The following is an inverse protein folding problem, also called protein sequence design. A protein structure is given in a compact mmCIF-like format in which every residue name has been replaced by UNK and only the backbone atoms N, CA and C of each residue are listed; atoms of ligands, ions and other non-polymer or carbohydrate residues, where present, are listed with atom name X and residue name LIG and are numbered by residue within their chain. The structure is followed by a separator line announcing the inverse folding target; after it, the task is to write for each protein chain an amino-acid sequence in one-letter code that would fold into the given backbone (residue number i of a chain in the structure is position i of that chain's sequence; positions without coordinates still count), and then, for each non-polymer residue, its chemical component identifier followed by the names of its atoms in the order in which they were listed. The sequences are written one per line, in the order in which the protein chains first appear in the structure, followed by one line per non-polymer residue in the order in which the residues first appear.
data_IF_643855250307
#
_entry.id   IF_643855250307
#
_cell.length_a   1.000
_cell.length_b   1.000
_cell.length_c   1.000
_cell.angle_alpha   90.00
_cell.angle_beta   90.00
_cell.angle_gamma   90.00
#
_symmetry.space_group_name_H-M   'P 1'
#
loop_
_entity.id
_entity.type
_entity.pdbx_description
1 polymer ?
#
# COMPACT_ATOMS: atom_id res chain seq x y z
N UNK A 1 -25.70 -0.18 -24.52
CA UNK A 1 -25.75 1.53 -25.17
C UNK A 1 -24.58 1.56 -25.50
N UNK A 2 -24.76 1.40 -27.12
CA UNK A 2 -23.37 1.37 -28.35
C UNK A 2 -23.63 3.00 -28.61
N UNK A 3 -22.74 4.06 -27.49
CA UNK A 3 -22.54 5.13 -27.95
C UNK A 3 -22.12 6.50 -26.97
N UNK A 4 -22.08 6.43 -25.43
CA UNK A 4 -21.86 6.96 -24.38
C UNK A 4 -20.30 6.03 -23.92
N UNK A 5 -19.76 7.23 -24.03
CA UNK A 5 -18.39 7.13 -23.18
C UNK A 5 -18.31 6.25 -21.73
N UNK A 6 -17.49 5.49 -21.63
CA UNK A 6 -17.62 4.75 -20.06
C UNK A 6 -17.19 6.36 -18.85
N UNK A 7 -17.72 6.18 -18.10
CA UNK A 7 -17.48 7.14 -17.08
C UNK A 7 -16.63 6.99 -15.73
N UNK A 8 -15.54 7.42 -15.56
CA UNK A 8 -14.47 6.75 -14.49
C UNK A 8 -14.40 7.70 -13.72
N UNK A 9 -14.82 7.44 -11.96
CA UNK A 9 -14.66 8.07 -10.85
C UNK A 9 -13.18 7.18 -10.04
N UNK A 10 -12.33 8.88 -9.58
CA UNK A 10 -11.32 7.56 -8.78
C UNK A 10 -11.19 8.54 -6.81
N UNK A 11 -11.44 7.76 -5.97
CA UNK A 11 -11.42 8.04 -4.74
C UNK A 11 -10.04 8.29 -4.70
N UNK A 12 -9.20 9.53 -3.78
CA UNK A 12 -7.78 9.94 -3.63
C UNK A 12 -7.02 9.72 -4.92
N UNK A 13 -7.88 10.44 -5.76
CA UNK A 13 -7.04 10.84 -7.07
C UNK A 13 -5.68 10.81 -7.14
N UNK A 14 -4.85 11.46 -6.13
CA UNK A 14 -3.72 12.07 -6.23
C UNK A 14 -3.46 13.07 -7.74
N UNK A 15 -2.35 13.04 -8.06
CA UNK A 15 -2.21 14.23 -9.29
C UNK A 15 -2.49 13.33 -10.49
N UNK A 16 -3.60 12.73 -10.29
CA UNK A 16 -4.51 12.17 -11.56
C UNK A 16 -3.62 11.24 -12.77
N UNK A 17 -2.61 10.64 -12.26
CA UNK A 17 -1.95 9.92 -12.93
C UNK A 17 -2.95 8.54 -13.40
N UNK A 18 -3.51 8.07 -12.88
CA UNK A 18 -4.57 6.69 -12.92
C UNK A 18 -5.15 7.39 -14.14
N UNK A 19 -5.98 8.36 -13.70
CA UNK A 19 -6.84 9.06 -14.14
C UNK A 19 -6.99 9.37 -15.99
N UNK A 20 -5.55 9.76 -16.10
CA UNK A 20 -5.22 9.98 -17.35
C UNK A 20 -4.68 9.09 -18.23
N UNK A 21 -4.81 7.73 -17.52
CA UNK A 21 -4.72 6.29 -18.76
C UNK A 21 -5.87 6.57 -19.31
N UNK A 22 -7.07 6.37 -18.31
CA UNK A 22 -8.30 6.49 -18.61
C UNK A 22 -9.10 7.54 -19.51
N UNK A 23 -8.56 8.74 -19.40
CA UNK A 23 -9.15 9.78 -20.21
C UNK A 23 -8.42 9.66 -21.83
N UNK A 24 -7.20 8.81 -21.87
CA UNK A 24 -6.65 8.32 -23.10
C UNK A 24 -6.97 7.87 -23.88
N UNK A 25 -7.86 6.78 -23.12
CA UNK A 25 -8.81 5.93 -23.56
C UNK A 25 -10.08 6.08 -24.16
N UNK A 26 -10.28 7.45 -23.83
CA UNK A 26 -11.58 8.15 -24.13
C UNK A 26 -12.94 8.10 -23.43
N UNK A 27 -12.59 7.56 -21.67
CA UNK A 27 -13.49 8.00 -20.52
C UNK A 27 -13.30 9.13 -20.30
N UNK A 28 -14.64 9.51 -19.93
CA UNK A 28 -15.25 10.64 -18.94
C UNK A 28 -14.66 10.35 -17.62
N UNK A 29 -13.85 11.33 -16.86
CA UNK A 29 -13.19 11.04 -15.94
C UNK A 29 -13.60 12.41 -14.79
N UNK A 30 -13.28 11.96 -13.20
CA UNK A 30 -13.49 12.81 -12.07
C UNK A 30 -12.74 12.12 -11.58
N UNK A 31 -11.91 12.83 -10.62
CA UNK A 31 -11.10 12.70 -9.31
C UNK A 31 -11.79 13.40 -8.34
N UNK A 32 -11.80 12.67 -6.84
CA UNK A 32 -11.31 13.57 -5.56
C UNK A 32 -10.56 13.15 -4.93
N UNK A 33 -9.51 14.32 -4.24
CA UNK A 33 -8.57 14.30 -3.42
C UNK A 33 -8.57 14.81 -2.43
N UNK A 34 -8.36 15.30 -1.23
CA UNK A 34 -8.58 16.31 0.11
C UNK A 34 -7.07 17.50 -0.17
N UNK A 35 -5.92 16.63 -0.89
CA UNK A 35 -4.63 17.20 -0.88
C UNK A 35 -4.98 18.66 -1.34
N UNK A 36 -5.29 19.82 -1.26
CA UNK A 36 -5.55 20.96 -2.17
C UNK A 36 -4.75 20.99 -3.27
N UNK A 37 -3.25 20.78 -2.93
CA UNK A 37 -2.29 21.39 -3.45
C UNK A 37 -1.72 20.11 -4.42
N UNK A 38 -2.02 18.54 -4.56
CA UNK A 38 -2.46 17.86 -5.19
C UNK A 38 -3.55 17.73 -6.43
N UNK A 39 -4.74 17.77 -5.26
CA UNK A 39 -5.75 17.88 -6.54
C UNK A 39 -5.52 19.23 -7.48
N UNK A 40 -4.71 20.70 -7.20
CA UNK A 40 -3.83 21.25 -8.26
C UNK A 40 -3.44 21.25 -9.04
N UNK A 41 -2.56 20.69 -8.63
CA UNK A 41 -1.80 19.90 -10.17
C UNK A 41 -2.32 18.74 -10.70
N UNK A 42 -3.44 17.78 -10.27
CA UNK A 42 -4.43 17.24 -11.23
C UNK A 42 -5.11 18.15 -11.86
N UNK A 43 -5.42 19.51 -11.56
CA UNK A 43 -6.46 20.12 -12.83
C UNK A 43 -5.55 20.54 -13.52
N UNK A 44 -3.83 21.54 -13.45
CA UNK A 44 -3.10 21.89 -13.75
C UNK A 44 -2.73 21.24 -15.12
N UNK A 45 -3.47 19.90 -15.50
CA UNK A 45 -2.84 18.73 -16.60
C UNK A 45 -4.68 18.65 -16.84
N UNK A 46 -5.36 18.91 -16.25
CA UNK A 46 -6.38 18.96 -17.18
C UNK A 46 -7.19 17.92 -16.95
N UNK A 47 -6.93 17.07 -15.81
CA UNK A 47 -7.61 16.24 -15.40
C UNK A 47 -8.31 16.61 -13.88
N UNK A 48 -9.75 16.42 -14.10
CA UNK A 48 -10.86 17.47 -13.03
C UNK A 48 -10.46 16.37 -11.90
N UNK A 49 -10.35 17.37 -10.82
CA UNK A 49 -10.19 16.86 -9.36
C UNK A 49 -10.84 17.31 -8.23
N UNK A 50 -11.91 17.25 -7.28
CA UNK A 50 -12.55 18.01 -6.36
C UNK A 50 -11.54 17.52 -5.10
N UNK A 51 -11.14 19.01 -4.57
CA UNK A 51 -10.10 19.24 -3.70
C UNK A 51 -11.10 18.88 -2.57
N UNK A 52 -11.94 17.66 -2.21
CA UNK A 52 -12.30 17.28 -0.99
C UNK A 52 -12.22 16.03 -0.23
N UNK A 53 -12.51 15.68 1.19
CA UNK A 53 -12.53 14.49 1.42
C UNK A 53 -13.75 13.09 0.81
N UNK A 54 -13.65 12.04 0.44
CA UNK A 54 -15.16 12.01 0.05
C UNK A 54 -15.89 10.64 1.36
N UNK A 55 -17.06 11.22 0.92
CA UNK A 55 -17.70 10.70 1.71
C UNK A 55 -18.89 10.12 1.60
N UNK A 56 -20.19 10.15 2.05
CA UNK A 56 -21.61 10.11 1.56
C UNK A 56 -22.07 10.80 1.01
N UNK A 57 -21.84 12.50 1.62
CA UNK A 57 -22.25 13.52 1.44
C UNK A 57 -21.67 14.34 0.08
N UNK A 58 -20.15 14.27 0.06
CA UNK A 58 -19.31 14.48 -0.91
C UNK A 58 -20.14 13.72 -2.35
N UNK A 59 -20.54 12.51 -2.29
CA UNK A 59 -20.89 11.37 -3.04
C UNK A 59 -21.95 12.25 -3.70
N UNK A 60 -23.29 12.30 -2.92
CA UNK A 60 -24.40 13.03 -3.03
C UNK A 60 -24.06 14.03 -4.17
N UNK A 61 -23.12 15.58 -3.30
CA UNK A 61 -22.77 16.43 -4.60
C UNK A 61 -22.46 16.39 -5.51
N UNK A 62 -21.67 15.09 -5.92
CA UNK A 62 -20.93 14.93 -7.03
C UNK A 62 -22.14 14.33 -7.85
N UNK A 63 -22.79 12.85 -7.44
CA UNK A 63 -24.01 12.65 -8.46
C UNK A 63 -24.88 13.55 -8.44
N UNK A 64 -25.46 14.66 -7.84
CA UNK A 64 -26.17 15.82 -8.19
C UNK A 64 -25.92 16.40 -9.42
N UNK A 65 -24.42 16.72 -9.35
CA UNK A 65 -23.63 17.89 -10.60
C UNK A 65 -23.31 16.62 -11.90
N UNK A 66 -23.07 15.61 -11.08
CA UNK A 66 -22.10 14.66 -12.67
C UNK A 66 -22.96 13.23 -13.19
N UNK A 67 -23.70 12.89 -12.43
CA UNK A 67 -24.22 11.65 -12.37
C UNK A 67 -23.44 10.89 -11.89
N UNK A 68 -24.12 9.70 -11.90
CA UNK A 68 -22.99 8.29 -11.82
C UNK A 68 -22.44 7.70 -12.71
N UNK A 69 -21.15 6.83 -12.11
CA UNK A 69 -20.51 6.59 -12.68
C UNK A 69 -20.45 4.82 -13.52
N UNK A 70 -19.72 4.40 -14.32
CA UNK A 70 -19.82 3.26 -15.10
C UNK A 70 -18.75 2.76 -13.78
N UNK A 71 -17.81 3.02 -13.22
CA UNK A 71 -16.79 2.52 -12.40
C UNK A 71 -16.26 3.64 -11.55
N UNK A 72 -16.06 2.97 -10.25
CA UNK A 72 -15.65 3.68 -8.93
C UNK A 72 -13.97 3.02 -8.55
N UNK A 73 -13.22 3.61 -8.89
CA UNK A 73 -11.63 3.31 -8.51
C UNK A 73 -11.21 3.60 -6.61
N UNK A 74 -10.89 2.93 -5.72
CA UNK A 74 -10.36 3.48 -4.67
C UNK A 74 -9.21 2.59 -4.36
N UNK A 75 -7.94 3.20 -4.53
CA UNK A 75 -6.46 2.38 -4.13
C UNK A 75 -6.02 3.04 -2.96
N UNK A 76 -5.44 2.01 -2.22
CA UNK A 76 -5.15 2.46 -0.90
C UNK A 76 -5.87 3.76 -0.37
N UNK A 77 -6.93 3.21 0.04
CA UNK A 77 -7.87 4.50 0.66
C UNK A 77 -8.43 3.63 2.14
N UNK A 78 -8.78 2.21 1.63
CA UNK A 78 -9.81 2.65 2.95
C UNK A 78 -8.90 2.06 4.35
N UNK A 79 -7.24 1.45 4.20
CA UNK A 79 -6.68 2.00 5.65
C UNK A 79 -6.42 3.23 6.22
N UNK A 80 -6.72 4.16 5.40
CA UNK A 80 -6.39 5.21 6.16
C UNK A 80 -8.15 6.13 6.50
N UNK A 81 -9.00 5.54 6.19
CA UNK A 81 -10.42 6.13 6.55
C UNK A 81 -11.14 5.62 7.51
N UNK A 82 -11.11 6.58 8.96
CA UNK A 82 -12.04 6.70 9.84
C UNK A 82 -13.44 6.03 9.90
N UNK A 83 -14.00 6.82 9.07
CA UNK A 83 -15.65 6.26 8.49
C UNK A 83 -16.21 5.58 7.52
N UNK A 84 -15.48 4.12 7.77
CA UNK A 84 -15.54 3.05 6.84
C UNK A 84 -17.01 3.07 5.89
N UNK A 85 -18.33 3.17 7.18
CA UNK A 85 -19.56 2.93 6.86
C UNK A 85 -20.10 3.92 5.59
N UNK A 86 -19.58 5.30 6.15
CA UNK A 86 -19.62 6.66 4.99
C UNK A 86 -19.13 6.82 3.63
N UNK A 87 -17.80 5.90 3.17
CA UNK A 87 -17.61 5.62 2.32
C UNK A 87 -17.73 4.53 1.43
N UNK A 88 -18.32 3.62 2.17
CA UNK A 88 -18.97 2.55 1.11
C UNK A 88 -20.55 3.43 0.74
N UNK A 89 -21.25 3.78 1.35
CA UNK A 89 -22.16 4.24 1.04
C UNK A 89 -22.29 5.35 0.22
N UNK A 90 -21.37 5.83 -0.01
CA UNK A 90 -20.70 7.37 -0.67
C UNK A 90 -20.42 6.49 -2.55
N UNK A 91 -19.57 5.19 -1.98
CA UNK A 91 -19.42 4.01 -3.12
C UNK A 91 -20.71 3.47 -3.55
N UNK A 92 -21.78 2.91 -3.15
CA UNK A 92 -22.78 2.67 -3.52
C UNK A 92 -23.63 4.03 -4.08
N UNK A 93 -23.70 5.04 -3.99
CA UNK A 93 -24.51 6.23 -4.36
C UNK A 93 -23.88 6.26 -5.62
N UNK A 94 -22.41 6.18 -5.80
CA UNK A 94 -21.84 7.16 -7.10
C UNK A 94 -21.54 6.03 -8.67
N UNK A 95 -21.87 4.80 -8.32
CA UNK A 95 -21.57 3.83 -9.26
C UNK A 95 -22.80 3.84 -9.59
N UNK A 96 -23.38 2.98 -11.04
CA UNK A 96 -24.66 3.15 -11.70
C UNK A 96 -25.07 1.63 -11.47
N UNK A 97 -26.85 1.54 -11.28
CA UNK A 97 -26.98 0.21 -10.88
C UNK A 97 -25.99 -1.46 -11.95
N UNK A 98 -25.49 -0.95 -12.81
CA UNK A 98 -24.78 -1.82 -13.72
C UNK A 98 -23.28 -1.20 -13.90
N UNK A 99 -22.95 -0.76 -12.79
CA UNK A 99 -21.51 0.16 -12.73
C UNK A 99 -21.05 -0.92 -11.82
N UNK A 100 -19.52 -0.97 -11.22
CA UNK A 100 -18.89 -1.53 -10.27
C UNK A 100 -17.87 -0.61 -9.50
N UNK A 101 -17.45 -0.92 -8.52
CA UNK A 101 -16.32 -0.28 -7.80
C UNK A 101 -15.15 -1.23 -7.77
N UNK A 102 -14.17 -0.48 -7.98
CA UNK A 102 -12.75 -1.58 -7.51
C UNK A 102 -11.86 -0.86 -6.56
N UNK A 103 -11.49 -1.86 -5.73
CA UNK A 103 -11.08 -1.52 -4.31
C UNK A 103 -9.84 -2.31 -4.49
N UNK A 104 -8.40 -1.46 -3.80
CA UNK A 104 -7.22 -2.01 -4.06
C UNK A 104 -6.61 -1.20 -2.27
N UNK A 105 -6.25 -2.81 -1.24
CA UNK A 105 -5.94 -2.51 -0.09
C UNK A 105 -4.93 -3.62 0.27
N UNK A 106 -3.96 -3.47 0.88
CA UNK A 106 -3.07 -3.87 1.61
C UNK A 106 -3.81 -5.79 2.01
N UNK A 107 -3.06 -6.29 1.88
CA UNK A 107 -4.00 -7.95 2.23
C UNK A 107 -3.05 -8.11 3.60
N UNK A 108 -4.26 -8.34 5.04
CA UNK A 108 -4.16 -8.61 6.01
C UNK A 108 -3.31 -9.83 5.73
N UNK A 109 -3.95 -10.89 4.99
CA UNK A 109 -3.48 -12.03 4.65
C UNK A 109 -2.14 -12.35 4.42
N UNK A 110 -1.26 -11.38 3.91
CA UNK A 110 -0.35 -11.31 3.13
C UNK A 110 0.58 -10.53 4.23
N UNK A 111 0.20 -9.70 4.93
CA UNK A 111 0.92 -8.97 5.93
C UNK A 111 0.90 -10.38 7.19
N UNK A 112 -0.25 -11.69 7.79
CA UNK A 112 0.38 -12.00 8.79
C UNK A 112 1.46 -13.40 8.33
N UNK A 113 0.98 -13.57 7.05
CA UNK A 113 1.87 -14.84 6.23
C UNK A 113 3.15 -14.70 6.07
N UNK A 114 3.51 -13.65 5.46
CA UNK A 114 4.87 -12.84 5.47
C UNK A 114 5.69 -11.81 6.23
N UNK A 115 4.93 -12.08 7.42
CA UNK A 115 4.82 -11.54 8.59
C UNK A 115 5.44 -10.02 8.76
N UNK A 116 4.75 -8.89 7.75
CA UNK A 116 5.09 -7.79 7.44
C UNK A 116 4.58 -6.67 8.52
N UNK A 117 4.91 -6.85 9.61
CA UNK A 117 4.95 -5.82 11.02
C UNK A 117 4.60 -4.65 10.70
N UNK A 118 6.35 -4.19 10.05
CA UNK A 118 6.23 -3.08 9.18
C UNK A 118 5.43 -1.99 8.64
N UNK A 119 4.35 -3.10 8.40
CA UNK A 119 2.82 -2.01 7.75
C UNK A 119 2.14 -1.63 9.30
N UNK A 120 2.23 -1.76 10.26
CA UNK A 120 1.91 -1.62 11.26
C UNK A 120 2.13 0.07 11.57
N UNK A 121 1.55 1.49 10.93
CA UNK A 121 2.42 2.68 11.62
C UNK A 121 0.87 3.43 11.50
N UNK A 122 1.12 4.72 12.27
CA UNK A 122 -0.28 5.34 12.75
C UNK A 122 -0.86 6.11 11.41
N UNK A 123 -0.31 6.26 9.87
CA UNK A 123 -1.77 6.59 8.81
C UNK A 123 -2.09 5.25 8.58
N UNK A 124 -1.77 3.67 8.63
CA UNK A 124 -2.91 2.56 8.55
C UNK A 124 -3.85 2.37 9.74
N UNK A 125 -4.54 3.12 10.07
CA UNK A 125 -5.41 2.86 10.92
C UNK A 125 -6.33 1.96 11.13
N UNK A 126 -6.74 0.53 9.90
CA UNK A 126 -7.40 -0.11 9.58
C UNK A 126 -6.83 -1.10 8.65
N UNK A 127 -6.71 -2.67 8.59
CA UNK A 127 -6.09 -3.84 8.21
C UNK A 127 -7.31 -4.36 7.70
N UNK A 128 -7.37 -4.63 6.74
CA UNK A 128 -8.43 -5.68 6.03
C UNK A 128 -8.27 -6.82 5.52
N UNK A 129 -8.90 -7.78 5.62
CA UNK A 129 -9.53 -8.94 5.65
C UNK A 129 -10.43 -8.73 4.13
N UNK A 130 -10.35 -9.92 3.16
CA UNK A 130 -11.40 -10.11 2.28
C UNK A 130 -12.58 -10.22 2.64
N UNK A 131 -13.16 -10.41 4.07
CA UNK A 131 -14.07 -11.35 5.07
C UNK A 131 -14.75 -9.99 5.37
N UNK A 132 -13.57 -8.63 6.07
CA UNK A 132 -13.95 -7.73 6.61
C UNK A 132 -14.82 -6.83 5.19
N UNK A 133 -14.01 -6.47 4.77
CA UNK A 133 -14.65 -6.07 3.44
C UNK A 133 -16.00 -6.07 2.84
N UNK A 134 -16.03 -7.73 2.38
CA UNK A 134 -17.43 -8.45 1.84
C UNK A 134 -18.09 -7.71 3.34
N UNK A 135 -18.26 -8.45 4.55
CA UNK A 135 -19.09 -7.60 5.86
C UNK A 135 -19.05 -6.25 5.55
N UNK A 136 -18.42 -5.36 5.38
CA UNK A 136 -18.71 -3.81 4.98
C UNK A 136 -19.43 -3.27 4.17
N UNK A 137 -19.42 -4.04 3.00
CA UNK A 137 -20.26 -3.97 1.76
C UNK A 137 -21.65 -4.36 1.57
N UNK A 138 -21.61 -5.79 1.90
CA UNK A 138 -22.78 -6.16 2.26
C UNK A 138 -24.14 -5.20 3.07
N UNK A 139 -23.55 -4.76 4.40
CA UNK A 139 -24.72 -3.87 5.53
C UNK A 139 -24.89 -2.77 4.23
N UNK A 140 -24.72 -2.49 2.76
CA UNK A 140 -24.58 -1.31 2.32
C UNK A 140 -25.51 -1.98 0.72
N UNK A 141 -25.85 -3.46 0.79
CA UNK A 141 -26.33 -3.73 -0.16
C UNK A 141 -25.82 -3.51 -1.34
N UNK A 142 -24.20 -4.13 -1.50
CA UNK A 142 -23.02 -4.20 -1.95
C UNK A 142 -22.60 -5.80 -1.97
N UNK A 143 -22.11 -6.28 -3.00
CA UNK A 143 -21.39 -7.99 -3.11
C UNK A 143 -20.74 -7.58 -3.76
N UNK A 144 -19.65 -8.07 -3.03
CA UNK A 144 -17.85 -8.49 -3.77
C UNK A 144 -17.84 -9.63 -5.13
N UNK A 145 -17.71 -9.43 -5.88
CA UNK A 145 -18.03 -10.15 -7.02
C UNK A 145 -16.36 -10.81 -7.73
N UNK A 146 -15.75 -10.28 -7.70
CA UNK A 146 -14.51 -10.54 -7.56
C UNK A 146 -13.31 -10.34 -6.60
N UNK A 147 -12.32 -10.88 -6.49
CA UNK A 147 -11.16 -10.40 -6.24
C UNK A 147 -9.87 -10.86 -6.77
N UNK A 148 -8.60 -10.15 -6.88
CA UNK A 148 -7.41 -10.93 -7.39
C UNK A 148 -6.52 -10.27 -6.42
N UNK A 149 -5.55 -11.26 -6.62
CA UNK A 149 -4.11 -11.63 -5.25
C UNK A 149 -3.53 -10.28 -6.47
N UNK A 150 -2.59 -9.17 -5.84
CA UNK A 150 -1.65 -8.20 -6.16
C UNK A 150 0.03 -8.54 -5.84
N UNK A 151 1.05 -8.33 -6.30
CA UNK A 151 2.38 -8.46 -5.93
C UNK A 151 2.44 -7.19 -5.10
N UNK A 152 2.20 -6.11 -5.96
CA UNK A 152 2.72 -5.02 -4.90
C UNK A 152 1.99 -4.52 -3.65
N UNK A 153 3.02 -3.95 -3.47
CA UNK A 153 3.11 -3.44 -1.63
C UNK A 153 3.71 -4.32 -0.89
N UNK A 154 4.09 -5.77 -1.37
CA UNK A 154 4.46 -6.80 -0.66
C UNK A 154 2.77 -7.66 -0.61
N UNK A 155 2.11 -7.56 -1.36
CA UNK A 155 0.71 -8.29 -1.23
C UNK A 155 -0.55 -7.48 -0.98
N UNK A 156 -1.35 -7.10 -1.85
CA UNK A 156 -2.39 -6.33 -1.74
C UNK A 156 -3.76 -7.04 -2.60
N UNK A 157 -4.88 -6.78 -2.09
CA UNK A 157 -6.24 -7.36 -2.75
C UNK A 157 -6.68 -6.08 -3.54
N UNK A 158 -6.70 -6.84 -4.72
CA UNK A 158 -7.89 -6.06 -5.80
C UNK A 158 -9.50 -6.01 -5.30
N UNK A 159 -10.36 -6.00 -5.08
CA UNK A 159 -11.95 -6.38 -4.64
C UNK A 159 -12.84 -5.51 -5.60
N UNK A 160 -13.16 -6.31 -5.92
CA UNK A 160 -14.11 -5.55 -6.99
C UNK A 160 -15.73 -6.17 -6.42
N UNK A 161 -16.86 -4.73 -6.38
CA UNK A 161 -17.83 -5.11 -5.89
C UNK A 161 -19.20 -4.01 -6.84
N UNK A 162 -19.87 -4.42 -6.71
CA UNK A 162 -21.42 -4.13 -7.36
C UNK A 162 -22.23 -3.94 -6.64
N UNK A 163 -23.60 -3.52 -6.88
CA UNK A 163 -24.64 -3.72 -6.37
C UNK A 163 -25.52 -5.00 -6.59
N UNK A 164 -26.36 -5.32 -5.51
CA UNK A 164 -26.71 -6.77 -5.20
C UNK A 164 -27.44 -7.28 -6.59
N UNK A 165 -27.82 -5.87 -6.95
CA UNK A 165 -28.98 -6.76 -7.80
C UNK A 165 -27.85 -6.35 -9.48
N UNK A 166 -26.94 -6.30 -9.56
CA UNK A 166 -25.81 -5.82 -10.59
C UNK A 166 -25.66 -6.97 -11.21
N UNK A 167 -25.58 -6.95 -12.58
CA UNK A 167 -25.61 -7.83 -13.71
C UNK A 167 -23.94 -9.08 -13.64
N UNK A 168 -23.29 -8.49 -13.00
CA UNK A 168 -21.66 -9.38 -12.77
C UNK A 168 -22.15 -10.73 -11.89
N UNK A 169 -21.98 -11.75 -12.52
CA UNK A 169 -21.46 -13.02 -11.38
C UNK A 169 -20.39 -13.17 -10.72
N UNK A 170 -20.95 -13.74 -9.51
CA UNK A 170 -20.17 -14.04 -8.61
C UNK A 170 -18.47 -15.16 -8.91
N UNK A 171 -16.91 -14.33 -9.05
CA UNK A 171 -16.03 -14.91 -9.44
C UNK A 171 -15.96 -16.16 -8.28
N UNK A 172 -15.47 -17.76 -8.65
CA UNK A 172 -14.92 -19.10 -7.64
C UNK A 172 -13.53 -17.89 -6.63
N UNK A 173 -12.85 -17.33 -7.14
CA UNK A 173 -12.02 -16.52 -6.60
C UNK A 173 -12.39 -15.60 -5.09
N UNK A 174 -13.39 -15.45 -5.09
CA UNK A 174 -14.25 -15.00 -3.77
C UNK A 174 -13.81 -15.75 -2.41
N UNK A 175 -14.51 -17.21 -3.12
CA UNK A 175 -14.75 -18.63 -2.46
C UNK A 175 -13.41 -18.77 -1.95
N UNK A 176 -12.49 -18.85 -2.93
CA UNK A 176 -11.36 -19.72 -3.09
C UNK A 176 -9.82 -18.92 -1.94
N UNK A 177 -10.27 -17.43 -1.98
CA UNK A 177 -9.46 -16.25 -1.21
C UNK A 177 -9.99 -16.63 0.17
N UNK A 178 -11.38 -16.78 0.60
CA UNK A 178 -11.93 -16.86 1.81
C UNK A 178 -11.21 -17.71 2.33
N UNK A 179 -11.35 -18.73 1.76
CA UNK A 179 -10.99 -20.31 1.71
C UNK A 179 -9.22 -20.17 2.36
N UNK A 180 -8.59 -19.24 1.86
CA UNK A 180 -7.40 -18.81 1.82
C UNK A 180 -6.98 -17.92 3.32
N UNK A 181 -7.94 -17.43 3.73
CA UNK A 181 -7.73 -16.47 5.03
C UNK A 181 -8.08 -17.50 6.23
N UNK A 182 -9.08 -18.42 5.98
CA UNK A 182 -9.53 -19.21 7.04
C UNK A 182 -8.93 -20.13 7.31
N UNK A 183 -7.93 -20.99 6.46
CA UNK A 183 -6.87 -21.68 6.46
C UNK A 183 -5.50 -21.41 7.37
N UNK A 184 -5.72 -20.11 7.11
CA UNK A 184 -4.34 -19.42 7.92
C UNK A 184 -5.07 -19.42 9.24
N UNK A 185 -6.31 -19.12 9.55
CA UNK A 185 -6.79 -18.55 10.95
C UNK A 185 -7.10 -17.66 11.15
N UNK A 186 -7.28 -16.65 10.33
CA UNK A 186 -6.89 -15.19 10.61
C UNK A 186 -8.20 -14.51 11.43
N UNK A 187 -9.40 -15.73 11.33
CA UNK A 187 -10.36 -15.16 12.31
C UNK A 187 -10.35 -15.90 13.76
N UNK A 188 -9.19 -16.49 14.55
CA UNK A 188 -9.00 -17.02 15.46
C UNK A 188 -7.58 -16.21 16.22
N UNK A 189 -8.10 -15.91 17.53
CA UNK A 189 -7.18 -15.01 18.59
C UNK A 189 -6.08 -16.05 18.66
N UNK A 190 -5.42 -17.24 18.57
CA UNK A 190 -4.09 -18.26 18.67
C UNK A 190 -3.77 -17.41 17.51
N UNK A 191 -3.90 -17.55 16.46
CA UNK A 191 -3.07 -17.08 15.26
C UNK A 191 -2.61 -15.42 15.27
N UNK A 192 -3.03 -14.44 16.03
CA UNK A 192 -3.06 -13.52 16.49
C UNK A 192 -1.85 -13.44 17.62
N UNK A 193 -2.22 -14.46 18.63
CA UNK A 193 -1.06 -14.54 19.24
C UNK A 193 0.59 -15.27 18.92
N UNK A 194 0.20 -15.88 18.16
CA UNK A 194 1.61 -17.00 17.36
C UNK A 194 1.89 -15.83 16.38
N UNK A 195 0.88 -14.90 15.78
CA UNK A 195 1.66 -13.37 15.04
C UNK A 195 2.66 -12.62 15.89
N UNK A 196 2.24 -12.89 17.06
CA UNK A 196 3.15 -11.86 17.85
C UNK A 196 4.46 -12.62 18.29
N UNK A 197 4.34 -13.65 18.91
CA UNK A 197 5.46 -14.77 19.46
C UNK A 197 6.09 -14.82 17.53
N UNK A 198 6.20 -14.76 16.80
CA UNK A 198 6.81 -14.90 15.22
C UNK A 198 7.49 -13.05 15.14
N UNK A 199 7.00 -12.68 15.51
CA UNK A 199 7.58 -10.61 15.08
C UNK A 199 8.11 -10.54 16.50
N UNK A 200 8.16 -11.05 17.12
CA UNK A 200 9.43 -10.95 18.62
C UNK A 200 10.73 -12.08 18.16
N UNK A 201 10.40 -12.98 17.41
CA UNK A 201 11.70 -13.81 17.47
C UNK A 201 12.06 -13.29 16.15
N UNK A 202 11.16 -12.33 15.21
CA UNK A 202 12.11 -12.05 14.14
C UNK A 202 12.69 -10.68 14.29
N UNK A 203 12.19 -9.87 15.28
CA UNK A 203 13.20 -8.74 16.00
C UNK A 203 14.47 -9.19 16.39
N UNK A 204 14.62 -10.22 17.54
CA UNK A 204 15.92 -10.80 17.88
C UNK A 204 16.58 -11.13 16.93
N UNK A 205 15.85 -12.29 15.56
CA UNK A 205 17.21 -12.60 14.55
C UNK A 205 17.62 -11.61 13.47
N UNK A 206 16.45 -10.57 13.19
CA UNK A 206 17.07 -9.26 12.54
C UNK A 206 18.70 -8.21 13.20
N UNK A 207 18.22 -8.04 14.90
CA UNK A 207 19.27 -7.23 15.69
C UNK A 207 20.34 -8.55 15.28
N UNK A 208 20.10 -9.79 15.77
CA UNK A 208 21.29 -10.76 15.98
C UNK A 208 22.30 -10.12 14.69
N UNK A 209 21.44 -10.27 13.79
CA UNK A 209 22.17 -10.27 12.49
C UNK A 209 22.86 -9.20 11.92
N UNK A 210 22.41 -8.08 11.99
CA UNK A 210 22.99 -6.67 12.42
C UNK A 210 24.33 -6.60 13.57
N UNK A 211 23.83 -7.01 14.46
CA UNK A 211 25.32 -6.72 15.60
C UNK A 211 26.22 -7.86 15.35
N UNK A 212 26.28 -8.75 14.11
CA UNK A 212 27.12 -9.99 13.74
C UNK A 212 27.96 -8.89 13.05
N UNK A 213 27.26 -8.23 11.82
CA UNK A 213 27.75 -7.76 10.55
C UNK A 213 28.88 -6.42 11.71
N UNK A 214 28.30 -5.65 12.69
CA UNK A 214 28.95 -4.67 13.31
C UNK A 214 30.51 -5.29 14.51
N UNK A 215 30.26 -6.44 14.33
CA UNK A 215 31.53 -7.03 15.61
C UNK A 215 32.65 -7.85 13.89
N UNK A 216 32.14 -7.66 13.04
CA UNK A 216 33.27 -7.77 11.72
C UNK A 216 33.71 -6.25 11.55
N UNK A 217 33.14 -5.16 12.19
CA UNK A 217 33.80 -3.98 11.78
C UNK A 217 33.46 -3.41 10.40
N UNK A 218 31.74 -4.15 10.06
CA UNK A 218 31.44 -4.09 8.60
C UNK A 218 30.84 -2.48 9.23
N UNK A 219 30.34 -1.71 7.61
CA UNK A 219 29.49 -0.96 7.43
C UNK A 219 27.72 -1.23 7.22
N UNK A 220 27.21 -0.57 7.45
CA UNK A 220 25.63 -1.32 7.01
C UNK A 220 25.25 0.14 6.90
N UNK A 221 24.47 0.02 5.93
CA UNK A 221 23.35 1.13 5.04
C UNK A 221 22.37 0.56 4.86
N UNK A 222 21.02 1.69 5.20
CA UNK A 222 19.82 0.95 4.86
C UNK A 222 19.37 1.74 3.29
N UNK A 223 18.82 1.28 2.69
CA UNK A 223 17.97 1.48 1.23
C UNK A 223 16.14 1.63 1.57
N UNK A 224 16.01 3.24 1.34
CA UNK A 224 14.70 3.23 1.54
C UNK A 224 14.23 3.92 3.06
N UNK A 225 14.02 5.02 3.37
CA UNK A 225 13.46 6.27 4.20
C UNK A 225 11.98 6.37 4.28
N UNK A 226 11.23 5.23 4.24
CA UNK A 226 9.87 4.77 3.77
C UNK A 226 9.15 4.79 5.63
N UNK A 227 7.86 5.29 5.71
CA UNK A 227 7.17 5.11 6.62
C UNK A 227 7.40 3.60 7.14
N UNK A 228 6.92 2.60 6.26
CA UNK A 228 7.10 1.35 6.73
C UNK A 228 8.52 0.67 7.32
N UNK A 229 9.52 1.60 6.82
CA UNK A 229 10.68 1.28 7.05
C UNK A 229 11.37 1.48 8.46
N UNK A 230 10.69 2.98 8.73
CA UNK A 230 11.04 3.35 10.17
C UNK A 230 9.82 2.53 11.37
N UNK A 231 8.51 2.08 11.02
CA UNK A 231 7.81 1.28 11.75
C UNK A 231 8.83 0.02 12.13
N UNK A 232 9.33 -0.49 11.39
CA UNK A 232 10.69 -1.89 11.61
C UNK A 232 11.65 -1.08 12.78
N UNK A 233 12.37 0.03 12.11
CA UNK A 233 13.42 0.74 12.38
C UNK A 233 13.31 0.75 14.35
N UNK A 234 12.08 1.52 13.99
CA UNK A 234 11.75 2.01 15.56
C UNK A 234 11.11 1.07 16.39
N UNK A 235 10.55 -0.10 16.04
CA UNK A 235 10.18 -1.37 16.80
C UNK A 235 11.54 -2.38 17.53
N UNK A 236 12.31 -2.84 15.92
CA UNK A 236 13.16 -3.29 16.66
C UNK A 236 14.29 -2.59 17.04
N UNK A 237 14.64 -1.24 17.33
CA UNK A 237 15.63 0.14 18.14
C UNK A 237 16.97 -0.32 17.44
N UNK A 238 16.86 -0.46 16.25
CA UNK A 238 17.69 -0.12 14.87
C UNK A 238 17.99 1.44 15.17
N UNK A 239 19.23 2.12 15.23
CA UNK A 239 19.25 3.06 15.44
C UNK A 239 21.15 3.79 14.76
N UNK A 240 21.27 4.61 14.84
CA UNK A 240 22.78 5.28 14.43
C UNK A 240 23.86 4.66 14.87
N UNK A 241 23.47 3.53 16.00
CA UNK A 241 24.86 2.96 16.53
C UNK A 241 24.58 1.41 15.96
N UNK A 242 23.82 1.30 14.97
CA UNK A 242 23.80 0.36 14.15
C UNK A 242 23.98 0.40 12.47
N UNK A 243 23.49 1.47 12.43
CA UNK A 243 23.23 2.17 10.49
C UNK A 243 24.49 3.13 10.74
N UNK A 244 25.22 3.30 9.70
CA UNK A 244 25.73 4.25 9.62
C UNK A 244 24.85 5.42 8.33
N UNK A 245 24.44 5.20 7.69
CA UNK A 245 23.62 6.20 7.07
C UNK A 245 22.09 5.54 6.40
N UNK A 246 21.48 5.86 5.85
CA UNK A 246 20.12 5.61 4.67
C UNK A 246 20.42 6.59 3.22
N UNK A 247 20.07 5.57 2.21
CA UNK A 247 19.16 6.24 1.05
C UNK A 247 17.84 6.23 0.69
N UNK A 248 17.94 7.40 0.13
CA UNK A 248 16.24 7.33 -0.69
C UNK A 248 16.24 8.28 -1.92
N UNK A 249 15.56 7.53 -3.00
CA UNK A 249 15.07 8.30 -4.12
C UNK A 249 14.83 9.92 -3.64
N UNK A 250 13.80 9.93 -2.64
CA UNK A 250 13.11 10.95 -2.87
C UNK A 250 14.02 12.45 -2.74
N UNK A 251 13.79 13.52 -3.27
CA UNK A 251 14.79 14.30 -2.84
C UNK A 251 14.32 15.14 -1.57
N UNK A 252 12.89 15.36 -1.18
CA UNK A 252 12.63 15.94 -0.94
C UNK A 252 12.71 15.14 1.17
N UNK A 253 13.56 14.02 1.09
CA UNK A 253 13.96 13.61 2.17
C UNK A 253 15.26 13.33 2.70
N UNK A 254 16.16 13.50 1.29
CA UNK A 254 17.75 13.62 1.03
C UNK A 254 18.38 15.17 1.75
N UNK A 255 19.55 14.81 2.77
CA UNK A 255 19.69 16.22 3.53
C UNK A 255 18.97 15.78 5.11
N UNK A 256 18.30 15.01 5.00
CA UNK A 256 17.33 15.21 6.27
C UNK A 256 17.70 13.65 7.35
N UNK A 257 17.01 13.52 8.79
CA UNK A 257 17.71 12.23 9.35
C UNK A 257 16.04 11.75 9.23
N UNK A 258 16.52 10.65 9.65
CA UNK A 258 15.22 9.58 10.08
C UNK A 258 14.31 10.19 11.24
N UNK A 259 12.86 9.55 11.43
CA UNK A 259 12.33 10.71 12.75
C UNK A 259 13.07 9.35 13.67
N UNK A 260 12.56 9.71 15.22
CA UNK A 260 12.97 8.87 16.20
C UNK A 260 14.46 7.97 15.85
N UNK A 261 15.09 7.69 14.80
CA UNK A 261 16.46 6.83 14.70
C UNK A 261 17.52 7.96 14.52
N UNK A 262 17.40 8.83 14.34
CA UNK A 262 17.91 10.22 14.00
C UNK A 262 19.30 9.23 12.86
N UNK A 263 18.83 8.84 11.72
CA UNK A 263 19.93 8.33 11.04
C UNK A 263 20.10 9.26 9.53
N UNK A 264 21.12 9.48 9.11
CA UNK A 264 21.44 10.68 7.91
C UNK A 264 20.40 10.05 6.66
N UNK A 265 20.50 11.01 5.87
CA UNK A 265 19.14 10.26 4.69
C UNK A 265 19.91 10.91 3.09
N UNK A 266 20.37 10.33 2.50
CA UNK A 266 21.84 11.04 1.44
C UNK A 266 20.44 10.26 0.14
N UNK A 267 21.24 10.96 -1.06
CA UNK A 267 20.89 9.82 -2.37
C UNK A 267 21.50 8.71 -2.17
N UNK A 268 20.81 8.05 -3.48
CA UNK A 268 21.44 6.55 -3.75
C UNK A 268 22.85 6.96 -4.02
N UNK A 269 23.26 7.46 -4.70
CA UNK A 269 24.59 7.82 -5.18
C UNK A 269 25.88 7.78 -4.09
N UNK A 270 25.26 7.75 -2.76
CA UNK A 270 26.16 7.98 -1.96
C UNK A 270 26.90 6.71 -1.58
N UNK A 271 25.90 5.55 -1.55
CA UNK A 271 26.79 4.00 -1.67
C UNK A 271 27.81 3.89 -2.37
N UNK A 272 27.93 4.86 -3.39
CA UNK A 272 29.18 4.90 -4.25
C UNK A 272 30.31 5.64 -3.69
N UNK A 273 29.70 6.75 -2.59
CA UNK A 273 30.97 7.28 -2.16
C UNK A 273 31.56 7.15 -0.86
N UNK A 274 30.54 5.88 -0.01
CA UNK A 274 30.79 5.95 1.26
C UNK A 274 30.24 4.11 0.84
N UNK A 275 30.91 3.42 0.40
CA UNK A 275 30.68 1.91 0.07
C UNK A 275 30.38 0.89 1.26
N UNK A 276 29.47 0.43 1.88
CA UNK A 276 28.69 -0.18 2.76
C UNK A 276 29.34 -1.73 2.44
N UNK A 277 29.23 -2.71 3.37
CA UNK A 277 29.46 -3.75 3.37
C UNK A 277 28.21 -4.80 2.93
N UNK A 278 26.89 -4.54 3.90
CA UNK A 278 25.90 -4.60 3.54
C UNK A 278 24.92 -3.45 3.52
N UNK A 279 23.44 -3.60 2.91
CA UNK A 279 22.53 -2.73 2.37
C UNK A 279 21.25 -3.43 2.96
N UNK A 280 20.91 -2.91 4.40
CA UNK A 280 19.17 -3.00 4.82
C UNK A 280 17.95 -2.63 3.88
N UNK A 281 17.54 -3.58 3.21
CA UNK A 281 16.27 -3.35 2.45
C UNK A 281 15.23 -2.90 3.04
N UNK A 282 15.18 -1.82 3.45
CA UNK A 282 13.33 -1.24 3.75
C UNK A 282 12.71 -0.94 3.36
N UNK A 283 13.07 -1.22 2.18
CA UNK A 283 11.81 -0.82 0.68
C UNK A 283 11.82 -2.26 -0.07
N UNK A 284 11.91 -3.27 0.78
CA UNK A 284 11.89 -4.58 0.37
C UNK A 284 11.08 -5.09 -0.48
N UNK A 285 9.93 -4.38 -0.74
CA UNK A 285 8.90 -4.72 -1.83
C UNK A 285 9.28 -4.16 -3.33
N UNK A 286 10.38 -3.73 -2.95
CA UNK A 286 11.10 -3.17 -4.80
C UNK A 286 12.49 -3.93 -4.65
N UNK A 287 12.75 -4.96 -3.79
CA UNK A 287 14.52 -5.41 -3.74
C UNK A 287 14.48 -5.92 -5.05
N UNK A 288 13.97 -6.81 -6.12
CA UNK A 288 14.68 -6.84 -7.56
C UNK A 288 14.38 -5.43 -8.20
N UNK A 289 13.73 -4.67 -8.10
CA UNK A 289 13.84 -3.60 -9.05
C UNK A 289 15.40 -2.60 -8.71
N UNK A 290 15.82 -2.50 -6.83
CA UNK A 290 16.81 -1.82 -6.53
C UNK A 290 17.78 -2.59 -6.84
N UNK A 291 17.65 -4.34 -7.22
CA UNK A 291 19.12 -4.80 -6.94
C UNK A 291 19.53 -5.03 -8.44
N UNK A 292 18.55 -4.44 -9.50
CA UNK A 292 19.14 -4.33 -10.72
C UNK A 292 19.30 -3.29 -10.98
N UNK A 293 18.82 -2.00 -9.98
CA UNK A 293 19.74 -0.82 -10.45
C UNK A 293 20.64 -0.53 -9.55
N UNK A 294 20.86 -0.87 -9.01
CA UNK A 294 22.49 -0.75 -7.59
C UNK A 294 23.55 -2.32 -8.06
N UNK A 295 23.00 -3.00 -9.14
CA UNK A 295 24.07 -3.85 -9.33
C UNK A 295 25.58 -3.92 -9.50
N UNK A 296 26.20 -2.27 -9.79
CA UNK A 296 27.58 -1.98 -9.22
C UNK A 296 28.11 -2.48 -7.90
N UNK A 297 27.32 -2.05 -7.07
CA UNK A 297 27.24 -2.27 -6.08
C UNK A 297 27.52 -3.66 -5.05
N UNK A 298 26.52 -4.56 -5.53
CA UNK A 298 26.94 -6.32 -5.78
C UNK A 298 27.52 -6.92 -6.48
N UNK A 299 28.69 -6.21 -7.84
CA UNK A 299 29.84 -6.42 -8.63
C UNK A 299 30.48 -6.41 -7.73
N UNK A 300 30.57 -5.21 -6.64
CA UNK A 300 31.77 -4.91 -6.19
C UNK A 300 31.82 -5.81 -4.86
N UNK A 301 30.97 -6.14 -4.78
CA UNK A 301 30.94 -7.57 -3.24
C UNK A 301 30.27 -7.07 -2.50
N UNK A 302 28.75 -5.98 -2.60
CA UNK A 302 28.22 -5.39 -1.57
C UNK A 302 27.42 -6.44 -1.06
N UNK A 303 26.13 -6.67 -0.21
CA UNK A 303 25.23 -7.69 0.19
C UNK A 303 24.18 -6.88 0.46
N UNK A 304 22.66 -6.96 -0.27
CA UNK A 304 21.77 -6.60 0.12
C UNK A 304 20.87 -7.62 1.41
N UNK A 305 19.97 -7.31 2.25
CA UNK A 305 20.10 -7.97 3.08
C UNK A 305 18.28 -7.34 3.08
N UNK A 306 17.55 -8.64 3.16
CA UNK A 306 16.27 -8.56 3.04
C UNK A 306 15.58 -8.91 4.72
N UNK A 307 14.35 -7.80 5.24
CA UNK A 307 14.13 -8.36 6.80
C UNK A 307 13.45 -9.08 7.00
N UNK A 308 12.53 -9.34 5.55
CA UNK A 308 11.16 -10.03 5.80
C UNK A 308 11.13 -11.00 4.28
N UNK A 309 10.19 -12.10 5.02
CA UNK A 309 9.68 -13.03 5.91
C UNK A 309 10.58 -13.49 7.24
N UNK A 310 11.73 -13.33 6.95
CA UNK A 310 13.25 -13.26 7.96
C UNK A 310 14.18 -13.05 7.41
N UNK A 311 14.90 -12.22 8.02
CA UNK A 311 16.71 -11.97 7.45
C UNK A 311 17.52 -12.48 7.11
N UNK A 312 17.35 -12.63 5.56
CA UNK A 312 18.12 -13.08 4.57
C UNK A 312 18.74 -12.49 3.77
N UNK A 313 19.91 -13.05 2.62
CA UNK A 313 20.90 -11.89 1.62
C UNK A 313 19.90 -12.46 0.59
N UNK A 314 19.97 -11.17 -0.66
CA UNK A 314 19.32 -11.80 -2.10
C UNK A 314 20.55 -11.82 -2.54
#
# INVERSE_FOLDING_TARGET
NKGSKPKVFEIASNDGSLLTVFKNKGCEILGVDPAENIAKKANDKLINTIPKFFNYNTAKEIVSKYGEYDICIARNVLAHVNELHSLAEGIRLIIKDDGFAVIEVPSLYAMVEELQYDQVFHEHIGYHSLDSVIKLFEKHNMTVFDVESLWIHGGSLRIFIKHNNGPMSKSKNVNDFYNKEKSLGLFDNKTWEQYALRVNAHKKSLLNELNTIKKEEKKIAIYGASGKGQSLLQYCGIDNNLIDYVVDKSKMKQGRITPGTHIKIYSPDHIYKNIPDVILLCAWNFANEIAIQEKQFTESGGKFLLPFPSPHYL
#
